data_IF_739655126818
#
_entry.id   IF_739655126818
#
_cell.length_a   1.000
_cell.length_b   1.000
_cell.length_c   1.000
_cell.angle_alpha   90.00
_cell.angle_beta   90.00
_cell.angle_gamma   90.00
#
_symmetry.space_group_name_H-M   'P 1'
#
loop_
_entity.id
_entity.type
_entity.pdbx_description
1 polymer ?
#
# COMPACT_ATOMS: atom_id res chain seq x y z
N UNK A 1 -8.04 -17.69 -44.39
CA UNK A 1 -7.49 -17.48 -43.60
C UNK A 1 -7.94 -16.80 -42.68
N UNK A 2 -8.80 -15.35 -42.43
CA UNK A 2 -9.53 -14.46 -42.07
C UNK A 2 -10.64 -15.34 -41.09
N UNK A 3 -11.19 -16.41 -41.63
CA UNK A 3 -11.95 -17.09 -40.77
C UNK A 3 -11.52 -17.68 -39.48
N UNK A 4 -10.58 -18.66 -39.86
CA UNK A 4 -9.76 -19.54 -39.04
C UNK A 4 -9.38 -18.27 -38.01
N UNK A 5 -8.48 -16.96 -38.04
CA UNK A 5 -8.32 -16.26 -36.84
C UNK A 5 -9.59 -15.78 -36.05
N UNK A 6 -10.49 -15.64 -36.63
CA UNK A 6 -11.96 -15.22 -35.97
C UNK A 6 -12.35 -16.17 -35.11
N UNK A 7 -12.74 -17.97 -35.13
CA UNK A 7 -12.66 -18.98 -35.24
C UNK A 7 -11.93 -19.15 -33.81
N UNK A 8 -10.72 -19.40 -33.96
CA UNK A 8 -9.95 -19.40 -33.10
C UNK A 8 -9.46 -18.36 -31.91
N UNK A 9 -10.02 -17.07 -32.02
CA UNK A 9 -10.08 -16.20 -31.13
C UNK A 9 -11.41 -16.19 -30.13
N UNK A 10 -12.48 -16.42 -30.97
CA UNK A 10 -13.58 -17.07 -30.60
C UNK A 10 -13.76 -18.18 -29.36
N UNK A 11 -13.01 -19.42 -29.85
CA UNK A 11 -12.98 -20.62 -29.26
C UNK A 11 -11.91 -19.84 -27.39
N UNK A 12 -10.66 -19.24 -28.13
CA UNK A 12 -9.92 -18.73 -27.12
C UNK A 12 -10.82 -17.91 -25.71
N UNK A 13 -11.25 -16.74 -26.48
CA UNK A 13 -12.70 -16.06 -25.42
C UNK A 13 -13.49 -17.28 -24.43
N UNK A 14 -14.19 -18.61 -25.40
CA UNK A 14 -14.34 -19.62 -24.58
C UNK A 14 -13.12 -20.09 -23.51
N UNK A 15 -12.31 -19.67 -23.43
CA UNK A 15 -11.58 -21.10 -22.44
C UNK A 15 -11.03 -22.38 -23.34
N UNK A 16 -11.45 -22.72 -24.60
CA UNK A 16 -11.14 -23.61 -25.07
C UNK A 16 -9.84 -23.86 -25.84
N UNK A 17 -9.15 -23.61 -24.97
CA UNK A 17 -7.32 -23.87 -25.44
C UNK A 17 -7.01 -25.22 -26.10
N UNK A 18 -7.54 -26.45 -25.24
CA UNK A 18 -7.14 -27.55 -26.17
C UNK A 18 -7.65 -27.76 -27.23
N UNK A 19 -8.95 -27.80 -27.86
CA UNK A 19 -9.20 -27.47 -28.90
C UNK A 19 -8.86 -26.82 -30.22
N UNK A 20 -8.42 -25.41 -29.88
CA UNK A 20 -7.20 -24.75 -30.57
C UNK A 20 -6.30 -25.70 -31.25
N UNK A 21 -5.43 -25.86 -30.01
CA UNK A 21 -4.19 -26.66 -29.86
C UNK A 21 -4.45 -27.52 -31.19
N UNK A 22 -5.77 -28.84 -31.10
CA UNK A 22 -5.58 -29.99 -31.32
C UNK A 22 -5.76 -29.48 -32.82
N UNK A 23 -7.25 -28.32 -33.23
CA UNK A 23 -7.35 -27.64 -34.21
C UNK A 23 -6.31 -27.19 -35.28
N UNK A 24 -5.14 -26.64 -33.92
CA UNK A 24 -4.09 -25.76 -35.01
C UNK A 24 -3.45 -27.16 -35.73
N UNK A 25 -2.96 -28.47 -35.23
CA UNK A 25 -2.51 -28.98 -35.34
C UNK A 25 -3.17 -30.47 -37.06
N UNK A 26 -4.24 -29.95 -36.54
CA UNK A 26 -4.91 -30.56 -38.08
C UNK A 26 -4.77 -29.23 -39.16
N UNK A 27 -5.06 -27.93 -38.96
CA UNK A 27 -5.04 -26.81 -40.03
C UNK A 27 -2.97 -27.21 -40.37
N UNK A 28 -2.26 -27.45 -40.45
CA UNK A 28 -0.85 -28.09 -40.17
C UNK A 28 -0.97 -28.83 -41.27
N UNK A 29 -1.66 -30.39 -40.82
CA UNK A 29 -2.04 -30.88 -41.94
C UNK A 29 -2.39 -31.07 -42.95
N UNK A 30 -3.47 -30.10 -43.05
CA UNK A 30 -4.13 -29.76 -44.52
C UNK A 30 -3.00 -28.77 -45.44
N UNK A 31 -1.27 -28.18 -45.07
CA UNK A 31 -0.70 -27.67 -45.95
C UNK A 31 -1.02 -26.21 -45.95
N UNK A 32 -1.87 -25.90 -45.49
CA UNK A 32 -1.60 -24.67 -45.24
C UNK A 32 -0.53 -23.67 -44.51
N UNK A 33 -0.35 -22.47 -45.07
CA UNK A 33 0.57 -21.40 -44.38
C UNK A 33 0.04 -20.94 -43.07
N UNK A 34 0.23 -21.15 -41.45
CA UNK A 34 -0.12 -20.31 -40.68
C UNK A 34 0.32 -18.89 -40.79
N UNK A 35 -0.34 -17.73 -40.44
CA UNK A 35 0.04 -16.52 -40.39
C UNK A 35 0.64 -16.26 -38.95
N UNK A 36 1.45 -15.28 -38.62
CA UNK A 36 2.47 -14.50 -37.35
C UNK A 36 0.80 -14.78 -35.93
N UNK A 37 -0.39 -14.15 -36.80
CA UNK A 37 -1.60 -14.08 -35.89
C UNK A 37 -2.22 -15.22 -35.54
N UNK A 38 -1.76 -16.07 -36.15
CA UNK A 38 -2.37 -17.60 -35.37
C UNK A 38 -1.19 -18.10 -34.58
N UNK A 39 -0.20 -18.06 -35.08
CA UNK A 39 1.01 -18.30 -33.62
C UNK A 39 0.75 -18.19 -32.79
N UNK A 40 0.41 -16.51 -32.70
CA UNK A 40 0.44 -15.48 -31.35
C UNK A 40 -1.01 -16.36 -30.80
N UNK A 41 -1.95 -16.67 -31.27
CA UNK A 41 -3.01 -17.41 -30.42
C UNK A 41 -2.61 -18.65 -30.16
N UNK A 42 -2.07 -19.39 -30.96
CA UNK A 42 -1.49 -20.82 -30.11
C UNK A 42 -0.83 -20.66 -29.17
N UNK A 43 0.35 -19.78 -29.30
CA UNK A 43 1.35 -19.31 -28.26
C UNK A 43 0.31 -19.14 -26.76
N UNK A 44 0.04 -18.34 -27.02
CA UNK A 44 -1.32 -18.02 -26.02
C UNK A 44 -2.49 -18.82 -25.45
N UNK A 45 -3.10 -20.10 -26.67
CA UNK A 45 -3.38 -21.11 -25.94
C UNK A 45 -2.25 -21.80 -24.92
N UNK A 46 -1.35 -22.28 -25.54
CA UNK A 46 -0.25 -23.63 -25.12
C UNK A 46 0.26 -22.58 -23.60
N UNK A 47 0.48 -21.37 -23.43
CA UNK A 47 0.79 -20.54 -22.63
C UNK A 47 0.02 -20.44 -21.19
N UNK A 48 -1.46 -20.30 -21.32
CA UNK A 48 -2.21 -20.41 -20.56
C UNK A 48 -2.81 -21.82 -20.29
N UNK A 49 -2.21 -22.72 -20.57
CA UNK A 49 -2.61 -24.02 -20.23
C UNK A 49 -0.79 -24.46 -19.53
N UNK A 50 -0.24 -23.32 -19.22
CA UNK A 50 1.28 -24.03 -18.71
C UNK A 50 2.55 -24.68 -18.88
N UNK A 51 2.18 -24.70 -20.48
CA UNK A 51 2.97 -25.97 -21.31
C UNK A 51 3.87 -24.77 -22.03
N UNK A 52 4.77 -24.16 -20.98
CA UNK A 52 6.04 -23.06 -21.57
C UNK A 52 7.33 -24.00 -22.35
N UNK A 53 7.01 -25.10 -22.63
CA UNK A 53 8.36 -25.80 -23.36
C UNK A 53 7.50 -25.57 -24.75
N UNK A 54 6.11 -26.33 -25.04
CA UNK A 54 5.72 -25.71 -26.81
C UNK A 54 5.53 -24.77 -26.46
N UNK A 55 5.50 -23.64 -25.75
CA UNK A 55 5.38 -22.21 -26.36
C UNK A 55 6.48 -22.25 -26.88
N UNK A 56 7.55 -22.27 -26.42
CA UNK A 56 9.11 -22.09 -27.26
C UNK A 56 9.42 -23.22 -28.74
N UNK A 57 8.55 -24.30 -28.32
CA UNK A 57 8.31 -25.03 -29.96
C UNK A 57 7.68 -23.69 -31.14
N UNK A 58 6.61 -23.35 -30.32
CA UNK A 58 5.85 -22.47 -31.35
C UNK A 58 6.85 -21.26 -31.62
N UNK A 59 7.22 -20.69 -30.86
CA UNK A 59 8.53 -19.52 -30.88
C UNK A 59 9.63 -20.13 -32.11
N UNK A 60 9.84 -20.98 -32.07
CA UNK A 60 10.95 -21.91 -33.03
C UNK A 60 10.30 -22.15 -33.83
N UNK A 61 9.14 -22.33 -34.07
CA UNK A 61 8.45 -22.33 -35.42
C UNK A 61 8.18 -21.28 -36.25
N UNK A 62 7.97 -20.16 -35.53
CA UNK A 62 7.83 -18.64 -35.99
C UNK A 62 9.35 -18.20 -36.38
N UNK A 63 10.10 -18.35 -36.10
CA UNK A 63 11.89 -17.93 -36.50
C UNK A 63 11.83 -19.03 -37.96
N UNK A 64 11.73 -20.03 -37.80
CA UNK A 64 12.19 -21.13 -38.61
C UNK A 64 10.87 -21.02 -40.14
N UNK A 65 10.04 -20.51 -39.76
CA UNK A 65 9.04 -19.94 -40.99
C UNK A 65 10.00 -18.50 -41.64
N UNK A 66 10.70 -18.00 -41.00
CA UNK A 66 10.76 -16.51 -41.39
C UNK A 66 10.18 -15.47 -41.01
N UNK A 67 9.35 -15.68 -40.25
CA UNK A 67 8.56 -14.56 -39.34
C UNK A 67 9.10 -14.03 -38.15
N UNK A 68 8.96 -12.48 -37.88
CA UNK A 68 9.76 -11.57 -36.70
C UNK A 68 8.75 -11.78 -35.94
N UNK A 69 9.48 -12.59 -34.25
CA UNK A 69 8.32 -12.36 -33.35
C UNK A 69 8.31 -11.19 -32.48
N UNK A 70 6.62 -11.01 -32.63
CA UNK A 70 6.25 -9.51 -31.81
C UNK A 70 6.69 -9.58 -30.34
N UNK A 71 5.50 -8.50 -29.92
CA UNK A 71 6.05 -8.41 -28.68
C UNK A 71 5.20 -9.09 -27.66
N UNK A 72 3.97 -9.63 -28.99
CA UNK A 72 2.79 -10.58 -27.92
C UNK A 72 3.40 -11.95 -27.97
N UNK A 73 3.98 -12.58 -28.71
CA UNK A 73 4.88 -13.65 -28.58
C UNK A 73 6.01 -13.97 -27.66
N UNK A 74 6.36 -12.73 -27.72
CA UNK A 74 7.56 -13.10 -25.61
C UNK A 74 6.96 -12.35 -24.84
N UNK A 75 6.07 -11.54 -24.70
CA UNK A 75 4.84 -11.43 -23.39
C UNK A 75 3.93 -12.66 -23.37
N UNK A 76 4.01 -13.22 -24.05
CA UNK A 76 3.04 -14.41 -23.39
C UNK A 76 4.00 -15.45 -22.79
N UNK A 77 4.92 -15.96 -23.31
CA UNK A 77 5.68 -16.56 -23.16
C UNK A 77 6.49 -16.17 -21.49
N UNK A 78 6.82 -14.68 -21.50
CA UNK A 78 7.02 -14.11 -20.50
C UNK A 78 6.24 -14.52 -19.12
N UNK A 79 4.83 -14.45 -19.59
CA UNK A 79 3.74 -14.31 -18.71
C UNK A 79 3.80 -15.95 -18.04
N UNK A 80 3.88 -17.19 -19.31
CA UNK A 80 3.73 -18.42 -18.95
C UNK A 80 5.15 -18.78 -17.67
N UNK A 81 5.82 -18.35 -18.12
CA UNK A 81 7.36 -18.62 -16.98
C UNK A 81 6.83 -18.07 -15.69
N UNK A 82 6.75 -16.36 -15.73
CA UNK A 82 6.18 -15.96 -14.46
C UNK A 82 5.34 -16.87 -13.46
N UNK A 83 3.92 -17.70 -14.61
CA UNK A 83 3.19 -18.42 -13.51
C UNK A 83 3.83 -19.59 -13.76
N UNK A 84 4.75 -19.78 -13.68
CA UNK A 84 5.22 -20.76 -13.54
C UNK A 84 6.47 -21.11 -12.42
N UNK A 85 6.21 -19.69 -11.35
CA UNK A 85 7.57 -19.51 -10.66
C UNK A 85 9.05 -19.87 -11.78
N UNK A 86 9.36 -19.15 -12.63
CA UNK A 86 10.59 -19.66 -13.44
C UNK A 86 11.13 -18.21 -13.89
N UNK A 87 11.08 -17.07 -13.02
CA UNK A 87 11.06 -16.05 -12.87
C UNK A 87 12.89 -15.50 -14.10
N UNK A 88 13.54 -16.42 -13.51
CA UNK A 88 15.36 -15.81 -14.17
C UNK A 88 15.10 -16.52 -15.56
N UNK A 89 14.36 -17.31 -16.00
CA UNK A 89 13.87 -18.13 -17.53
C UNK A 89 13.04 -16.93 -18.22
N UNK A 90 12.14 -16.22 -17.45
CA UNK A 90 11.36 -14.93 -18.01
C UNK A 90 12.21 -13.89 -18.36
N UNK A 91 12.83 -13.18 -17.37
CA UNK A 91 13.94 -12.37 -17.19
C UNK A 91 15.27 -12.34 -18.56
N UNK A 92 15.54 -13.44 -18.55
CA UNK A 92 16.23 -13.79 -19.91
C UNK A 92 15.56 -13.71 -21.33
N UNK A 93 14.36 -14.51 -21.23
CA UNK A 93 13.58 -14.10 -22.32
C UNK A 93 13.48 -12.56 -22.72
N UNK A 94 13.10 -11.91 -21.18
CA UNK A 94 12.68 -10.65 -21.89
C UNK A 94 13.95 -9.53 -22.70
N UNK A 95 15.62 -10.08 -21.72
CA UNK A 95 16.83 -9.51 -22.32
C UNK A 95 16.49 -9.54 -23.53
N UNK A 96 16.38 -10.83 -24.06
CA UNK A 96 16.67 -11.17 -25.55
C UNK A 96 15.22 -10.73 -26.59
N UNK A 97 14.41 -10.12 -25.91
CA UNK A 97 13.82 -8.95 -27.05
C UNK A 97 14.37 -8.13 -28.00
N UNK A 98 15.47 -7.85 -27.14
CA UNK A 98 16.11 -6.22 -28.29
C UNK A 98 17.20 -7.02 -29.40
N UNK A 99 17.79 -8.18 -28.99
CA UNK A 99 18.63 -8.59 -29.93
C UNK A 99 17.59 -9.26 -30.81
N UNK A 100 16.26 -9.97 -30.45
CA UNK A 100 15.68 -10.30 -31.86
C UNK A 100 14.82 -8.53 -32.35
N UNK A 101 15.26 -7.42 -32.14
CA UNK A 101 14.64 -6.35 -32.67
C UNK A 101 13.22 -6.09 -32.02
N UNK A 102 12.92 -6.76 -31.23
CA UNK A 102 11.64 -6.60 -30.63
C UNK A 102 11.70 -5.83 -29.36
N UNK A 103 10.84 -4.61 -29.42
CA UNK A 103 11.13 -3.87 -27.90
C UNK A 103 10.07 -3.91 -27.04
N UNK A 104 10.64 -4.37 -26.04
CA UNK A 104 9.29 -4.05 -24.90
C UNK A 104 8.94 -3.53 -24.63
N UNK A 105 6.97 -3.37 -24.10
CA UNK A 105 5.74 -2.61 -24.08
C UNK A 105 5.77 -2.53 -22.26
N UNK A 106 4.60 -1.89 -22.14
CA UNK A 106 4.21 -1.86 -20.95
C UNK A 106 3.17 -3.17 -20.45
N UNK A 107 3.18 -3.94 -20.90
CA UNK A 107 2.16 -4.88 -20.88
C UNK A 107 3.59 -5.62 -20.75
N UNK A 108 4.51 -5.83 -21.35
CA UNK A 108 5.40 -7.02 -21.09
C UNK A 108 6.62 -6.59 -19.40
N UNK A 109 6.43 -5.23 -19.58
CA UNK A 109 6.93 -4.80 -17.86
C UNK A 109 6.04 -4.72 -16.87
N UNK A 110 4.79 -4.82 -17.19
CA UNK A 110 3.89 -5.18 -16.19
C UNK A 110 3.54 -6.51 -15.92
N UNK A 111 3.74 -7.03 -16.67
CA UNK A 111 4.07 -8.77 -16.61
C UNK A 111 5.18 -9.48 -15.85
N UNK A 112 6.40 -8.87 -15.70
CA UNK A 112 7.52 -9.32 -14.99
C UNK A 112 6.97 -8.76 -13.76
N UNK A 113 6.74 -6.97 -13.86
CA UNK A 113 6.46 -6.82 -12.38
C UNK A 113 5.67 -8.41 -11.08
N UNK A 114 4.46 -8.31 -11.88
CA UNK A 114 3.34 -8.83 -11.80
C UNK A 114 4.11 -10.38 -11.33
N UNK A 115 4.89 -10.91 -12.05
CA UNK A 115 6.07 -12.57 -11.80
C UNK A 115 6.82 -11.99 -10.65
N UNK A 116 7.64 -10.86 -10.64
CA UNK A 116 8.49 -10.90 -9.80
C UNK A 116 7.67 -10.75 -7.92
N UNK A 117 6.60 -9.44 -8.20
CA UNK A 117 6.07 -9.56 -6.76
C UNK A 117 5.45 -10.95 -6.34
N UNK A 118 4.90 -11.91 -7.19
CA UNK A 118 4.41 -12.65 -6.93
C UNK A 118 5.31 -13.92 -6.45
N UNK A 119 6.73 -13.65 -6.59
CA UNK A 119 7.43 -14.77 -6.02
C UNK A 119 8.39 -13.91 -4.91
N UNK A 120 8.61 -12.79 -5.11
CA UNK A 120 8.81 -12.50 -3.37
C UNK A 120 7.50 -12.56 -2.49
N UNK A 121 6.46 -12.12 -2.92
CA UNK A 121 5.41 -12.58 -1.85
C UNK A 121 5.63 -14.44 -1.64
N UNK A 122 5.87 -15.05 -2.57
CA UNK A 122 6.01 -16.53 -2.07
C UNK A 122 7.01 -16.55 -1.46
N UNK A 123 7.93 -15.86 -1.53
CA UNK A 123 9.32 -16.70 -0.53
C UNK A 123 9.18 -15.99 0.55
N UNK A 124 8.68 -14.28 0.48
CA UNK A 124 8.45 -13.94 2.25
C UNK A 124 7.72 -14.88 2.82
N UNK A 125 6.61 -15.27 2.62
CA UNK A 125 5.89 -16.10 3.38
C UNK A 125 6.39 -17.50 3.70
N UNK A 126 7.18 -17.94 3.08
CA UNK A 126 7.98 -19.34 3.11
C UNK A 126 9.12 -19.05 4.13
N UNK A 127 9.24 -17.45 4.47
CA UNK A 127 10.69 -17.44 5.51
C UNK A 127 12.05 -17.25 4.90
N UNK A 128 12.00 -17.22 3.48
CA UNK A 128 13.40 -16.90 2.59
C UNK A 128 13.00 -15.71 2.29
N UNK A 129 13.54 -14.65 3.11
CA UNK A 129 13.66 -13.11 3.07
C UNK A 129 14.39 -12.50 2.61
N UNK A 130 15.87 -13.41 2.87
CA UNK A 130 16.95 -13.20 2.21
C UNK A 130 16.38 -13.35 0.57
N UNK A 131 16.46 -14.12 0.06
CA UNK A 131 16.53 -14.71 -1.42
C UNK A 131 15.06 -13.52 -1.95
N UNK A 132 14.18 -13.01 -0.98
CA UNK A 132 13.06 -12.41 -1.38
C UNK A 132 14.11 -11.01 -1.76
N UNK A 133 14.49 -10.21 -0.91
CA UNK A 133 15.65 -9.28 -1.09
C UNK A 133 16.54 -9.22 -2.33
N UNK A 134 17.58 -10.44 -2.25
CA UNK A 134 18.17 -10.27 -3.83
C UNK A 134 17.19 -10.60 -4.91
N UNK A 135 16.19 -10.74 -4.90
CA UNK A 135 15.33 -10.61 -6.29
C UNK A 135 14.88 -9.65 -6.64
N UNK A 136 14.45 -8.85 -5.11
CA UNK A 136 13.71 -7.01 -5.18
C UNK A 136 15.01 -6.38 -5.76
N UNK A 137 16.28 -6.10 -5.58
CA UNK A 137 17.18 -5.60 -5.95
C UNK A 137 17.93 -6.44 -7.16
N UNK A 138 17.36 -7.47 -7.92
CA UNK A 138 17.82 -8.03 -9.77
C UNK A 138 16.40 -7.05 -10.33
N UNK A 139 15.64 -7.15 -9.81
CA UNK A 139 14.15 -6.58 -10.31
C UNK A 139 14.50 -4.42 -10.70
N UNK A 140 15.17 -4.08 -9.68
CA UNK A 140 15.73 -3.03 -9.93
C UNK A 140 16.89 -2.64 -10.22
N UNK A 141 17.84 -3.65 -10.32
CA UNK A 141 19.22 -3.18 -11.14
C UNK A 141 18.67 -3.88 -12.42
N UNK A 142 17.40 -3.81 -13.12
CA UNK A 142 16.94 -3.98 -15.01
C UNK A 142 16.36 -3.20 -15.39
N UNK A 143 16.02 -2.00 -14.44
CA UNK A 143 15.34 -0.88 -14.54
C UNK A 143 13.93 -1.76 -14.28
N UNK A 144 13.35 -2.40 -13.81
CA UNK A 144 12.04 -2.77 -13.53
C UNK A 144 11.65 -2.26 -12.18
N UNK A 145 10.35 -1.10 -12.17
CA UNK A 145 10.06 -0.63 -11.13
C UNK A 145 9.00 -1.04 -10.45
N UNK A 146 9.89 -1.80 -8.77
CA UNK A 146 8.80 -2.40 -7.78
C UNK A 146 7.51 -2.01 -7.58
N UNK A 147 6.53 -2.68 -7.58
CA UNK A 147 5.03 -2.38 -7.53
C UNK A 147 4.55 -2.22 -6.00
N UNK A 148 3.54 -1.98 -5.46
CA UNK A 148 2.54 -1.93 -3.86
C UNK A 148 2.63 -3.00 -3.38
N UNK A 149 2.62 -4.38 -4.33
CA UNK A 149 2.74 -5.51 -4.11
C UNK A 149 4.00 -6.16 -3.49
N UNK A 150 5.11 -6.14 -4.23
CA UNK A 150 6.57 -6.01 -3.76
C UNK A 150 7.53 -5.59 -2.93
N UNK A 151 6.92 -4.25 -3.02
CA UNK A 151 7.27 -3.53 -1.59
C UNK A 151 6.68 -3.91 -0.44
N UNK A 152 5.17 -4.29 -0.39
CA UNK A 152 4.79 -4.43 0.40
C UNK A 152 4.99 -6.24 1.33
N UNK A 153 5.05 -6.98 -0.06
CA UNK A 153 5.28 -8.25 1.02
C UNK A 153 6.77 -8.44 1.64
N UNK A 154 7.92 -7.67 0.74
CA UNK A 154 9.38 -7.48 1.30
C UNK A 154 9.46 -6.90 2.68
N UNK A 155 8.48 -6.20 2.80
CA UNK A 155 8.41 -5.00 4.33
C UNK A 155 8.03 -5.94 5.17
N UNK A 156 6.60 -6.83 4.94
CA UNK A 156 6.13 -7.41 5.92
C UNK A 156 7.16 -8.78 6.36
N UNK A 157 8.02 -9.18 5.14
CA UNK A 157 9.09 -10.41 5.34
C UNK A 157 10.03 -10.09 6.39
N UNK A 158 10.24 -8.68 5.97
CA UNK A 158 11.82 -8.27 7.24
C UNK A 158 10.67 -8.09 8.61
N UNK A 159 9.68 -7.67 8.44
CA UNK A 159 9.13 -7.46 10.22
C UNK A 159 8.88 -8.85 10.25
N UNK A 160 8.89 -9.85 10.10
CA UNK A 160 8.21 -11.17 10.59
C UNK A 160 9.27 -11.56 11.04
N UNK A 161 10.59 -11.48 10.21
CA UNK A 161 12.52 -11.69 10.31
C UNK A 161 12.85 -10.65 11.35
N UNK A 162 12.29 -10.05 11.82
CA UNK A 162 12.53 -9.24 12.97
C UNK A 162 13.62 -7.69 12.74
N UNK A 163 14.01 -7.86 11.52
CA UNK A 163 14.43 -6.79 10.39
C UNK A 163 13.57 -5.39 10.55
N UNK A 164 13.36 -5.06 11.75
CA UNK A 164 12.63 -3.74 11.47
C UNK A 164 13.07 -2.12 10.88
N UNK A 165 14.64 -1.89 11.21
CA UNK A 165 15.25 -1.26 10.61
C UNK A 165 15.09 -0.68 9.20
N UNK A 166 15.40 -2.55 8.60
CA UNK A 166 15.73 -2.36 6.93
C UNK A 166 13.67 -2.37 6.43
N UNK A 167 13.02 -2.53 7.12
CA UNK A 167 11.58 -2.64 6.94
C UNK A 167 11.02 -0.88 6.62
N UNK A 168 11.73 -0.12 7.45
CA UNK A 168 11.22 1.37 7.55
C UNK A 168 12.69 1.80 6.40
N UNK A 169 13.37 1.65 6.34
CA UNK A 169 13.81 1.95 4.77
C UNK A 169 13.53 1.73 4.03
N UNK A 170 12.76 0.74 3.57
CA UNK A 170 11.84 -0.08 2.33
C UNK A 170 11.02 0.85 1.72
N UNK A 171 9.85 1.56 3.43
CA UNK A 171 8.92 2.25 3.79
C UNK A 171 9.56 3.27 2.92
N UNK A 172 10.23 4.01 3.66
CA UNK A 172 11.00 5.37 2.84
C UNK A 172 11.50 5.52 1.81
N UNK A 173 12.10 4.64 1.44
CA UNK A 173 12.19 3.96 -0.56
C UNK A 173 11.12 4.39 -1.49
N UNK A 174 10.14 3.37 -0.69
CA UNK A 174 8.50 3.39 -1.38
C UNK A 174 8.42 4.77 -1.63
N UNK A 175 7.98 5.45 -1.07
CA UNK A 175 7.64 6.57 -0.87
C UNK A 175 8.20 7.66 -1.95
N UNK A 176 9.67 7.38 -1.35
CA UNK A 176 10.49 8.46 -2.66
C UNK A 176 10.64 7.51 -4.26
N UNK A 177 10.38 6.55 -4.10
CA UNK A 177 9.83 6.22 -6.13
C UNK A 177 8.42 6.39 -6.07
N UNK A 178 7.65 7.42 -5.01
CA UNK A 178 6.37 7.95 -5.49
C UNK A 178 5.39 6.47 -5.79
N UNK A 179 5.43 5.25 -5.00
CA UNK A 179 5.11 4.20 -4.64
C UNK A 179 3.92 4.35 -3.47
N UNK A 180 3.03 4.53 -3.12
CA UNK A 180 2.28 4.68 -1.90
C UNK A 180 1.82 3.45 -1.00
N UNK A 181 2.58 3.47 0.24
CA UNK A 181 1.69 2.41 0.85
C UNK A 181 0.15 2.60 1.00
N UNK A 182 -0.13 1.50 0.98
CA UNK A 182 -1.34 1.38 0.75
C UNK A 182 -2.01 0.73 2.08
N UNK A 183 -3.76 0.67 3.05
CA UNK A 183 -4.07 -0.48 3.93
C UNK A 183 -3.48 -2.04 4.40
N UNK A 184 -3.54 -2.76 3.01
CA UNK A 184 -3.00 -3.42 3.00
C UNK A 184 -1.04 -3.81 4.08
N UNK A 185 -0.56 -2.91 3.40
CA UNK A 185 0.82 -2.70 3.95
C UNK A 185 1.03 -2.94 5.50
N UNK A 186 0.08 -1.20 5.96
CA UNK A 186 0.00 -1.22 7.56
C UNK A 186 -0.58 -1.77 8.31
N UNK A 187 -1.90 -2.73 7.96
CA UNK A 187 -2.20 -3.69 8.69
C UNK A 187 -1.84 -4.68 8.80
N UNK A 188 -1.42 -5.59 7.85
CA UNK A 188 -0.48 -6.58 8.16
C UNK A 188 0.44 -6.05 8.89
N UNK A 189 1.43 -5.39 8.70
CA UNK A 189 2.71 -5.41 10.07
C UNK A 189 2.50 -5.25 10.87
N UNK A 190 1.00 -4.46 11.78
CA UNK A 190 0.25 -3.74 12.87
C UNK A 190 0.37 -5.41 13.42
N UNK A 191 -0.90 -5.81 12.32
CA UNK A 191 -1.02 -7.22 13.13
C UNK A 191 -0.09 -8.01 13.47
N UNK A 192 0.80 -7.92 12.88
CA UNK A 192 2.11 -9.12 13.68
C UNK A 192 2.58 -8.30 14.36
N UNK A 193 2.77 -7.13 14.76
CA UNK A 193 3.46 -6.53 15.41
C UNK A 193 2.89 -6.73 17.36
N UNK A 194 1.55 -6.49 16.92
CA UNK A 194 0.59 -7.00 17.86
C UNK A 194 0.77 -8.41 18.59
N UNK A 195 0.16 -9.13 17.67
CA UNK A 195 0.56 -10.53 17.81
C UNK A 195 1.70 -11.02 18.83
N UNK A 196 2.74 -10.48 18.53
CA UNK A 196 4.50 -10.33 18.94
C UNK A 196 4.85 -9.97 20.13
N UNK A 197 3.80 -8.95 20.76
CA UNK A 197 3.72 -7.81 22.04
C UNK A 197 5.07 -6.42 21.42
N UNK A 198 5.29 -6.64 20.40
CA UNK A 198 6.06 -4.90 20.14
C UNK A 198 5.52 -4.39 20.05
N UNK A 199 4.45 -3.62 20.45
CA UNK A 199 3.77 -2.13 20.71
C UNK A 199 4.45 -0.90 20.14
N UNK A 200 5.89 -1.33 20.67
CA UNK A 200 6.57 0.27 20.57
C UNK A 200 6.50 -0.01 19.17
N UNK A 201 7.06 -0.63 17.88
CA UNK A 201 7.13 -0.90 16.82
C UNK A 201 5.79 -0.24 16.03
N UNK A 202 4.66 -0.85 16.42
CA UNK A 202 3.42 -0.52 16.11
C UNK A 202 3.41 0.43 15.89
N UNK A 203 3.39 1.39 17.39
CA UNK A 203 3.23 3.10 17.52
C UNK A 203 4.10 3.63 16.52
N UNK A 204 5.28 3.04 16.81
CA UNK A 204 6.29 3.88 15.43
C UNK A 204 5.71 3.63 14.32
N UNK A 205 5.32 2.38 13.99
CA UNK A 205 4.86 2.93 12.33
C UNK A 205 3.34 3.48 12.71
N UNK A 206 3.15 3.63 13.61
CA UNK A 206 1.76 4.51 13.48
C UNK A 206 2.19 5.68 13.12
N UNK A 207 2.85 6.21 14.00
CA UNK A 207 3.73 7.65 14.00
C UNK A 207 4.01 8.02 12.14
N UNK A 208 4.48 6.56 11.79
CA UNK A 208 5.35 6.65 10.35
C UNK A 208 4.41 7.00 9.31
N UNK A 209 3.24 6.41 9.57
CA UNK A 209 1.87 6.95 8.54
C UNK A 209 1.56 8.05 8.66
N UNK A 210 1.29 8.48 9.92
CA UNK A 210 0.84 10.20 9.84
C UNK A 210 2.20 11.02 9.60
N UNK A 211 3.21 11.11 9.49
CA UNK A 211 4.39 12.13 8.90
C UNK A 211 4.25 11.99 7.71
N UNK A 212 4.05 10.51 6.92
CA UNK A 212 4.43 10.63 5.51
C UNK A 212 3.21 10.89 4.81
N UNK A 213 1.71 10.77 5.31
CA UNK A 213 1.03 10.23 4.39
C UNK A 213 -0.26 10.57 5.51
N UNK A 214 -0.58 11.40 6.14
CA UNK A 214 -1.86 11.95 6.78
C UNK A 214 -3.18 11.44 6.29
N UNK A 215 -3.77 10.68 7.53
CA UNK A 215 -4.29 9.19 7.92
C UNK A 215 -6.32 10.21 7.28
N UNK A 216 -6.07 11.14 6.92
CA UNK A 216 -7.18 11.81 6.61
C UNK A 216 -7.63 12.24 4.95
N UNK A 217 -7.39 11.17 4.31
CA UNK A 217 -8.08 10.95 2.79
C UNK A 217 -8.47 9.87 3.00
N UNK A 218 -10.00 9.73 3.48
CA UNK A 218 -11.09 8.61 3.32
C UNK A 218 -10.75 7.53 3.44
N UNK A 219 -10.05 6.39 3.78
CA UNK A 219 -10.18 5.39 3.60
C UNK A 219 -8.92 4.56 4.70
N UNK A 220 -7.99 5.62 5.18
CA UNK A 220 -7.18 5.17 6.60
C UNK A 220 -7.62 5.76 8.01
N UNK A 221 -8.54 6.31 8.02
CA UNK A 221 -9.50 6.18 9.16
C UNK A 221 -9.97 5.08 9.89
N UNK A 222 -10.33 4.24 8.63
CA UNK A 222 -11.43 3.09 9.39
C UNK A 222 -9.92 1.84 9.17
N UNK A 223 -8.69 1.93 8.98
CA UNK A 223 -7.99 1.39 9.64
C UNK A 223 -7.69 1.44 10.99
N UNK A 224 -6.99 2.95 10.87
CA UNK A 224 -6.88 3.66 12.47
C UNK A 224 -7.69 3.04 13.82
N UNK A 225 -9.25 2.91 13.50
CA UNK A 225 -10.34 2.61 14.27
C UNK A 225 -10.41 1.04 14.36
N UNK A 226 -10.20 0.24 13.35
CA UNK A 226 -10.30 -1.29 13.40
C UNK A 226 -9.15 -1.29 14.24
N UNK A 227 -7.67 -0.95 13.95
CA UNK A 227 -6.78 -0.75 14.46
C UNK A 227 -6.82 -0.66 16.08
N UNK A 228 -7.31 0.18 16.55
CA UNK A 228 -7.70 0.96 18.03
C UNK A 228 -8.34 0.07 18.92
N UNK A 229 -9.98 -0.37 17.87
CA UNK A 229 -10.61 -1.67 18.39
C UNK A 229 -9.83 -2.79 18.79
N UNK A 230 -9.15 -3.22 18.50
CA UNK A 230 -8.51 -4.52 18.37
C UNK A 230 -7.27 -4.63 19.24
N UNK A 231 -6.44 -3.31 19.77
CA UNK A 231 -5.80 -3.46 20.58
C UNK A 231 -5.70 -3.71 21.92
N UNK A 232 -7.32 -3.39 22.89
CA UNK A 232 -7.53 -3.90 23.80
C UNK A 232 -7.57 -5.35 23.52
N UNK A 233 -8.43 -5.84 22.61
CA UNK A 233 -9.16 -7.48 22.37
C UNK A 233 -7.79 -8.36 22.35
N UNK A 234 -6.38 -8.04 22.31
CA UNK A 234 -5.03 -8.67 22.03
C UNK A 234 -4.78 -8.44 23.79
N UNK A 235 -5.41 -7.66 24.50
CA UNK A 235 -4.18 -7.38 25.81
C UNK A 235 -3.81 -6.35 26.08
N UNK A 236 -3.15 -5.56 25.16
CA UNK A 236 -2.39 -4.51 25.14
C UNK A 236 -3.41 -3.01 25.15
N UNK A 237 -2.81 -2.28 25.82
CA UNK A 237 -3.31 -0.83 26.01
C UNK A 237 -2.92 0.20 25.49
N UNK A 238 -4.27 1.19 24.72
CA UNK A 238 -3.65 2.21 23.65
C UNK A 238 -2.58 3.10 24.43
N UNK A 239 -1.97 3.75 23.74
CA UNK A 239 -1.22 4.94 24.52
C UNK A 239 -1.60 6.01 24.00
N UNK A 240 -1.34 7.01 24.51
CA UNK A 240 -1.63 8.82 24.36
C UNK A 240 -1.20 9.30 23.33
N UNK A 241 -0.30 8.77 22.36
CA UNK A 241 0.09 8.88 21.26
C UNK A 241 -0.75 8.21 20.30
N UNK A 242 -1.26 7.37 20.18
CA UNK A 242 -2.73 6.72 19.68
C UNK A 242 -3.98 7.38 19.70
N UNK A 243 -4.48 8.11 20.82
CA UNK A 243 -5.34 8.38 21.00
C UNK A 243 -5.06 9.66 20.72
N UNK A 244 -4.27 10.05 20.52
CA UNK A 244 -4.25 11.62 19.68
C UNK A 244 -4.15 11.44 18.21
N UNK A 245 -3.71 10.03 17.94
CA UNK A 245 -4.09 9.88 16.57
C UNK A 245 -4.91 9.91 16.08
N UNK A 246 -6.12 8.73 17.04
CA UNK A 246 -7.83 9.00 16.42
C UNK A 246 -8.36 9.65 16.51
N UNK A 247 -8.32 11.09 17.25
CA UNK A 247 -8.97 12.00 18.02
C UNK A 247 -8.37 12.79 16.31
N UNK A 248 -6.98 13.42 16.15
CA UNK A 248 -6.76 14.39 15.05
C UNK A 248 -7.34 13.77 13.55
N UNK A 249 -7.74 12.61 13.26
CA UNK A 249 -8.29 11.88 12.33
C UNK A 249 -9.57 11.99 12.54
N UNK A 250 -10.10 12.49 13.29
CA UNK A 250 -11.98 12.00 13.77
C UNK A 250 -11.63 14.05 13.44
N UNK A 251 -11.32 14.32 13.90
CA UNK A 251 -11.78 15.92 13.76
C UNK A 251 -11.65 16.81 12.08
N UNK A 252 -10.58 15.55 11.48
CA UNK A 252 -10.30 16.22 9.99
C UNK A 252 -11.47 15.81 9.39
N UNK A 253 -12.17 14.51 9.46
CA UNK A 253 -13.27 14.24 8.83
C UNK A 253 -14.93 14.86 9.76
N UNK A 254 -14.71 15.36 10.83
CA UNK A 254 -15.72 16.29 11.15
C UNK A 254 -16.38 15.33 11.97
N UNK A 255 -16.12 14.04 12.36
CA UNK A 255 -17.02 12.97 13.19
C UNK A 255 -16.28 13.62 14.75
N UNK A 256 -17.30 14.78 15.47
CA UNK A 256 -16.64 15.55 16.57
C UNK A 256 -17.13 14.75 17.34
N UNK A 257 -17.95 14.49 17.77
CA UNK A 257 -19.15 12.93 18.55
C UNK A 257 -18.05 12.29 18.81
N UNK A 258 -17.58 11.37 18.06
CA UNK A 258 -16.81 10.73 18.12
C UNK A 258 -15.13 10.74 18.78
N UNK A 259 -14.74 11.96 18.12
CA UNK A 259 -13.65 12.19 18.71
C UNK A 259 -13.24 12.39 20.60
N UNK A 260 -14.85 13.47 20.93
CA UNK A 260 -15.12 13.27 21.86
C UNK A 260 -15.46 11.97 22.72
N UNK A 261 -16.46 11.29 22.34
CA UNK A 261 -16.28 9.73 23.20
C UNK A 261 -14.89 9.48 23.43
N UNK A 262 -13.62 9.34 22.49
CA UNK A 262 -12.69 8.97 22.67
C UNK A 262 -11.78 9.35 23.47
N UNK A 263 -11.81 10.64 23.70
CA UNK A 263 -11.11 11.84 25.31
C UNK A 263 -12.05 10.96 26.51
N UNK A 264 -13.50 10.70 26.35
CA UNK A 264 -13.88 10.18 27.73
C UNK A 264 -13.01 9.08 27.99
N UNK A 265 -13.28 8.05 27.17
CA UNK A 265 -12.70 6.56 27.20
C UNK A 265 -10.83 6.76 27.86
N UNK A 266 -10.14 7.87 26.92
CA UNK A 266 -8.79 8.55 27.70
C UNK A 266 -8.86 8.57 28.98
N UNK A 267 -9.84 9.08 29.71
CA UNK A 267 -9.75 10.06 30.69
C UNK A 267 -9.79 8.68 31.65
N UNK A 268 -11.48 7.26 31.33
CA UNK A 268 -11.22 6.71 32.16
C UNK A 268 -10.13 4.92 31.72
N UNK A 269 -9.52 5.64 30.98
CA UNK A 269 -8.57 4.40 31.21
C UNK A 269 -7.46 5.11 31.84
N UNK A 270 -7.29 6.60 32.26
CA UNK A 270 -5.94 6.50 33.33
C UNK A 270 -4.82 7.25 32.34
N UNK A 271 -4.89 7.30 30.94
CA UNK A 271 -4.22 7.93 30.20
C UNK A 271 -4.31 9.52 30.59
N UNK A 272 -3.20 10.43 31.27
CA UNK A 272 -2.49 11.50 31.85
C UNK A 272 -2.81 12.56 30.38
N UNK A 273 -3.84 13.13 30.51
CA UNK A 273 -3.74 13.75 28.35
C UNK A 273 -2.69 15.23 29.60
N UNK A 274 -1.97 15.30 27.86
CA UNK A 274 -0.76 16.64 27.85
C UNK A 274 -1.02 17.28 27.14
N UNK A 275 -0.86 18.58 27.49
CA UNK A 275 -0.80 19.86 26.29
C UNK A 275 -1.22 19.34 24.83
N UNK A 276 0.11 18.49 24.10
CA UNK A 276 -0.16 17.97 22.54
C UNK A 276 -1.71 17.66 22.64
N UNK A 277 -2.65 16.48 23.59
CA UNK A 277 -4.16 16.50 23.38
C UNK A 277 -4.82 17.04 23.63
N UNK A 278 -4.53 18.61 24.45
CA UNK A 278 -5.79 19.13 24.19
C UNK A 278 -5.52 20.17 23.42
N UNK A 279 -4.42 20.76 22.80
CA UNK A 279 -4.10 21.71 21.87
C UNK A 279 -4.63 20.65 20.42
N UNK A 280 -4.29 19.57 20.21
CA UNK A 280 -4.87 19.26 18.99
C UNK A 280 -6.34 18.87 18.96
N UNK A 281 -7.15 18.64 19.99
CA UNK A 281 -8.15 18.73 20.11
C UNK A 281 -9.03 20.22 19.69
N UNK A 282 -8.46 21.17 20.53
CA UNK A 282 -9.39 22.29 20.14
C UNK A 282 -8.65 22.76 19.22
N UNK A 283 -7.66 22.53 18.08
CA UNK A 283 -7.10 23.33 16.95
C UNK A 283 -8.45 21.87 16.05
N UNK A 284 -9.00 20.88 16.10
CA UNK A 284 -9.54 20.11 15.21
C UNK A 284 -10.54 20.25 15.32
N UNK A 285 -11.51 20.70 16.62
CA UNK A 285 -13.04 21.41 16.96
C UNK A 285 -13.23 22.57 16.19
N UNK A 286 -12.07 23.43 16.09
CA UNK A 286 -12.05 24.97 15.89
C UNK A 286 -11.99 25.19 14.12
N UNK A 287 -11.43 23.85 13.51
CA UNK A 287 -11.58 23.84 12.11
C UNK A 287 -13.01 23.35 11.84
N UNK A 288 -13.64 22.90 12.46
CA UNK A 288 -14.92 22.64 12.45
C UNK A 288 -16.19 23.44 12.84
N UNK A 289 -15.85 24.80 13.36
CA UNK A 289 -16.57 25.91 13.51
C UNK A 289 -17.44 25.61 15.28
N UNK A 290 -16.61 24.61 16.14
CA UNK A 290 -17.43 24.16 17.18
C UNK A 290 -16.44 24.99 18.36
N UNK A 291 -17.06 26.32 18.00
CA UNK A 291 -16.16 27.10 19.22
C UNK A 291 -16.59 26.87 20.80
N UNK A 292 -17.68 26.53 20.91
CA UNK A 292 -18.13 25.92 22.08
C UNK A 292 -17.42 25.14 22.97
N UNK A 293 -16.96 24.04 22.02
CA UNK A 293 -16.70 22.73 22.76
C UNK A 293 -14.99 22.95 23.45
N UNK A 294 -14.04 23.68 22.30
CA UNK A 294 -12.80 24.65 22.71
C UNK A 294 -13.03 25.65 23.87
N UNK A 295 -13.83 26.10 23.99
CA UNK A 295 -13.87 26.75 25.60
C UNK A 295 -13.98 25.91 26.73
N UNK A 296 -15.05 24.79 26.43
CA UNK A 296 -15.06 24.09 27.64
C UNK A 296 -13.77 22.93 27.87
N UNK A 297 -13.28 22.54 26.60
CA UNK A 297 -11.41 22.40 26.80
C UNK A 297 -10.72 22.99 27.54
N UNK A 298 -10.93 24.54 27.50
CA UNK A 298 -10.25 25.38 28.07
C UNK A 298 -9.86 25.30 29.61
N UNK A 299 -11.61 24.92 29.95
CA UNK A 299 -11.85 25.30 31.45
C UNK A 299 -11.33 23.67 31.90
N UNK A 300 -11.63 22.63 30.93
CA UNK A 300 -11.30 21.57 31.46
C UNK A 300 -9.82 21.48 31.96
N UNK A 301 -8.98 22.25 30.82
CA UNK A 301 -6.88 22.08 30.85
C UNK A 301 -7.15 23.36 32.19
N UNK A 302 -7.97 24.07 32.82
CA UNK A 302 -7.54 24.68 34.07
C UNK A 302 -7.94 24.00 35.23
N UNK A 303 -9.41 22.97 34.85
CA UNK A 303 -9.23 21.86 36.05
C UNK A 303 -8.33 21.02 36.40
N UNK A 304 -7.21 21.04 35.24
CA UNK A 304 -6.50 19.54 35.64
C UNK A 304 -4.77 20.21 35.67
N UNK A 305 -4.90 21.46 36.01
CA UNK A 305 -3.66 22.10 35.99
C UNK A 305 -2.68 22.13 34.82
N UNK A 306 -2.91 22.35 33.33
CA UNK A 306 -2.64 22.19 32.43
C UNK A 306 -2.52 23.74 31.85
N UNK A 307 -1.12 24.07 31.87
CA UNK A 307 -0.67 25.29 31.90
C UNK A 307 -0.30 26.00 29.96
N UNK A 308 -1.05 26.49 29.45
CA UNK A 308 -1.39 26.88 28.27
C UNK A 308 0.12 27.38 27.31
N UNK A 309 0.87 27.07 26.45
CA UNK A 309 2.13 27.40 25.42
C UNK A 309 2.01 28.14 24.91
N UNK A 310 2.77 28.35 24.00
CA UNK A 310 2.77 28.95 22.50
C UNK A 310 2.43 28.58 21.78
N UNK A 311 2.32 27.51 21.66
CA UNK A 311 1.02 26.27 20.71
C UNK A 311 -0.48 26.57 21.01
N UNK A 312 -0.59 27.08 22.16
CA UNK A 312 -2.42 27.18 22.26
C UNK A 312 -3.16 28.76 22.52
N UNK A 313 -1.33 29.61 22.36
CA UNK A 313 -2.45 31.16 22.02
C UNK A 313 -2.89 31.29 20.59
N UNK A 314 -2.03 30.60 19.35
CA UNK A 314 -2.56 30.86 18.00
C UNK A 314 -4.13 30.29 18.09
N UNK A 315 -4.37 29.21 18.79
CA UNK A 315 -5.48 28.44 18.94
C UNK A 315 -6.72 29.47 19.73
N UNK A 316 -6.49 30.12 20.39
CA UNK A 316 -7.38 30.70 21.07
C UNK A 316 -7.43 32.17 20.06
N UNK A 317 -6.53 32.73 19.33
CA UNK A 317 -6.65 33.89 18.69
C UNK A 317 -7.70 33.22 17.25
N UNK A 318 -7.23 32.24 16.94
CA UNK A 318 -7.97 31.61 15.73
C UNK A 318 -9.46 31.43 16.03
N UNK A 319 -9.62 31.20 17.58
CA UNK A 319 -11.41 31.01 18.06
C UNK A 319 -11.65 32.65 17.89
N UNK A 320 -11.09 33.17 18.48
CA UNK A 320 -11.43 34.75 18.64
C UNK A 320 -12.21 35.51 17.28
N UNK A 321 -11.28 34.92 16.34
CA UNK A 321 -11.11 35.90 14.61
C UNK A 321 -12.64 34.60 14.31
N UNK A 322 -12.92 33.94 14.27
CA UNK A 322 -13.57 32.80 13.90
C UNK A 322 -15.39 32.72 14.55
N UNK A 323 -15.19 33.82 15.46
CA UNK A 323 -16.38 33.57 16.09
C UNK A 323 -17.28 35.24 16.02
N UNK A 324 -18.04 35.37 15.39
CA UNK A 324 -18.68 36.68 14.94
C UNK A 324 -19.27 37.63 16.21
N UNK A 325 -19.01 36.98 17.55
CA UNK A 325 -19.43 37.54 18.32
C UNK A 325 -18.62 37.22 19.96
N UNK A 326 -16.96 37.40 19.46
CA UNK A 326 -16.02 37.45 19.81
C UNK A 326 -15.84 37.93 21.31
N UNK A 327 -16.78 38.91 21.67
CA UNK A 327 -17.05 39.71 23.29
C UNK A 327 -17.73 38.57 24.21
N UNK A 328 -18.54 37.65 23.84
CA UNK A 328 -19.16 36.59 23.92
C UNK A 328 -17.94 35.81 24.63
N UNK A 329 -17.40 34.83 23.27
CA UNK A 329 -15.94 34.44 23.87
C UNK A 329 -15.09 34.66 24.56
N UNK A 330 -14.55 35.95 24.73
CA UNK A 330 -13.78 36.60 25.62
C UNK A 330 -14.25 36.39 27.30
N UNK A 331 -15.52 36.64 27.52
CA UNK A 331 -15.82 36.22 28.95
C UNK A 331 -16.02 35.07 29.00
N UNK A 332 -16.38 33.79 28.06
CA UNK A 332 -16.28 32.84 28.45
C UNK A 332 -14.72 31.74 28.56
N UNK A 333 -13.68 33.12 28.13
CA UNK A 333 -12.42 32.03 28.25
C UNK A 333 -11.58 32.06 30.12
N UNK A 334 -11.12 30.93 30.35
CA UNK A 334 -11.05 30.93 31.27
C UNK A 334 -9.56 31.54 32.22
N UNK A 335 -9.51 32.13 33.35
CA UNK A 335 -8.40 32.47 33.61
C UNK A 335 -7.15 32.18 34.08
N UNK A 336 -6.13 31.72 33.55
CA UNK A 336 -4.69 30.98 34.26
C UNK A 336 -3.98 31.82 34.81
N UNK A 337 -3.84 30.79 35.68
CA UNK A 337 -2.39 31.74 36.61
C UNK A 337 -1.55 32.04 36.05
N UNK A 338 -1.36 33.40 36.30
CA UNK A 338 -0.23 34.05 35.95
C UNK A 338 1.08 33.23 36.16
N UNK A 339 1.86 32.57 35.18
CA UNK A 339 3.60 32.46 35.32
C UNK A 339 3.72 33.31 36.23
N UNK A 340 4.40 32.82 37.08
CA UNK A 340 5.61 33.58 37.49
C UNK A 340 6.75 33.85 37.03
N UNK A 341 6.88 35.10 36.53
CA UNK A 341 8.59 35.31 35.70
C UNK A 341 9.33 34.34 36.29
N UNK A 342 9.73 33.61 35.54
CA UNK A 342 10.82 32.87 35.78
C UNK A 342 12.22 33.71 36.03
N UNK A 343 12.59 34.22 37.51
CA UNK A 343 14.04 34.31 37.71
C UNK A 343 15.06 34.14 37.11
N UNK A 344 15.62 34.51 35.80
CA UNK A 344 16.74 34.26 35.25
C UNK A 344 17.59 33.30 35.63
#
# INVERSE_FOLDING_TARGET
>A
MASFTILFNALVKNNHHETVISLFKRFNSTGLLPNLILFNILLNCVCNRGRAYDGFVVLGRILRLGFSPDAVSFTSLIKCLCRKGRIMKATQLFKNMNPFGCRPNVITYGTLIQGYSSLIDGLCKHGLVDKAKELFLEMKGMGIGPDVVSYTSLIQGLCFGGKWEDAKDLIDEMVDQHVHPNVVTFTVIIDDFCKNGKIDKANELLELMVKRGGLCKMGRLKIARKLFHKLPQEGLEPNIVTYNIMVHGLCKEGKLEEANDLLSIMEEEGCALDLITYNTLMRGFLQNNETAKVVELLHKMVEINIMPDASTTPIVIDLLVKDEKYRKCLNLLPLFPKQKPTVS
#
